data_IF_456303389731
#
_entry.id   IF_456303389731
#
_cell.length_a   1.000
_cell.length_b   1.000
_cell.length_c   1.000
_cell.angle_alpha   90.00
_cell.angle_beta   90.00
_cell.angle_gamma   90.00
#
_symmetry.space_group_name_H-M   'P 1'
#
loop_
_entity.id
_entity.type
_entity.pdbx_description
1 polymer ?
#
# COMPACT_ATOMS: atom_id res chain seq x y z
N UNK A 1 -3.63 23.98 20.55
CA UNK A 1 -3.75 23.14 19.18
C UNK A 1 -4.64 22.43 18.62
N UNK A 2 -5.56 21.95 19.70
CA UNK A 2 -7.04 21.38 19.14
C UNK A 2 -8.27 22.22 18.71
N UNK A 3 -8.13 23.68 18.93
CA UNK A 3 -9.17 24.96 18.61
C UNK A 3 -8.63 25.36 17.56
N UNK A 4 -7.64 25.54 16.81
CA UNK A 4 -6.87 25.77 15.41
C UNK A 4 -6.74 24.76 14.63
N UNK A 5 -6.68 23.97 15.05
CA UNK A 5 -6.83 23.22 13.89
C UNK A 5 -8.68 22.33 13.60
N UNK A 6 -9.62 22.52 14.23
CA UNK A 6 -10.90 22.92 14.23
C UNK A 6 -11.24 24.60 13.51
N UNK A 7 -10.39 25.79 13.47
CA UNK A 7 -10.98 26.78 13.00
C UNK A 7 -10.48 26.57 11.62
N UNK A 8 -8.87 25.92 11.32
CA UNK A 8 -8.71 25.74 9.80
C UNK A 8 -9.38 24.88 8.91
N UNK A 9 -10.10 23.68 9.69
CA UNK A 9 -10.75 22.88 8.93
C UNK A 9 -12.00 23.00 8.62
N UNK A 10 -12.97 24.21 9.35
CA UNK A 10 -14.30 25.13 9.37
C UNK A 10 -13.63 26.52 7.86
N UNK A 11 -12.42 27.01 8.00
CA UNK A 11 -12.50 28.02 7.08
C UNK A 11 -12.27 26.98 5.65
N UNK A 12 -11.73 25.47 5.42
CA UNK A 12 -11.51 25.12 4.42
C UNK A 12 -13.30 24.60 3.88
N UNK A 13 -13.85 24.14 5.00
CA UNK A 13 -15.33 24.06 4.65
C UNK A 13 -16.59 25.45 3.70
N UNK A 14 -16.19 26.23 4.17
CA UNK A 14 -16.79 27.56 3.57
C UNK A 14 -16.56 27.67 1.95
N UNK A 15 -14.94 27.61 1.76
CA UNK A 15 -14.63 27.80 0.29
C UNK A 15 -15.00 27.35 -0.70
N UNK A 16 -15.54 25.87 -0.55
CA UNK A 16 -15.67 25.03 -1.41
C UNK A 16 -17.09 25.25 -2.30
N UNK A 17 -17.32 26.33 -2.05
CA UNK A 17 -19.13 26.61 -2.57
C UNK A 17 -19.32 27.29 -3.84
N UNK A 18 -17.94 28.31 -4.14
CA UNK A 18 -18.15 29.25 -4.82
C UNK A 18 -17.54 29.33 -6.81
N UNK A 19 -16.95 28.07 -6.27
CA UNK A 19 -16.04 27.92 -7.94
C UNK A 19 -16.76 26.52 -8.51
N UNK A 20 -17.61 26.00 -8.30
CA UNK A 20 -18.11 25.30 -9.37
C UNK A 20 -19.61 25.00 -10.31
N UNK A 21 -19.73 26.13 -10.96
CA UNK A 21 -21.00 26.36 -12.05
C UNK A 21 -21.18 25.46 -12.71
N UNK A 22 -21.52 23.78 -12.30
CA UNK A 22 -21.88 22.78 -14.00
C UNK A 22 -20.63 21.98 -13.52
N UNK A 23 -20.19 21.74 -12.08
CA UNK A 23 -18.74 21.08 -11.70
C UNK A 23 -19.39 19.81 -11.27
N UNK A 24 -18.46 18.67 -11.06
CA UNK A 24 -18.32 16.98 -11.45
C UNK A 24 -19.59 16.59 -9.97
N UNK A 25 -19.58 17.65 -9.15
CA UNK A 25 -21.04 17.61 -8.09
C UNK A 25 -22.05 18.85 -8.00
N UNK A 26 -22.51 18.97 -9.42
CA UNK A 26 -23.70 19.71 -9.76
C UNK A 26 -25.26 18.92 -9.93
N UNK A 27 -26.00 19.61 -9.72
CA UNK A 27 -27.19 18.67 -10.22
C UNK A 27 -27.80 17.90 -11.14
N UNK A 28 -26.95 18.69 -12.20
CA UNK A 28 -27.26 18.47 -13.69
C UNK A 28 -25.73 18.48 -14.10
N UNK A 29 -24.46 17.43 -13.89
CA UNK A 29 -23.29 18.03 -14.60
C UNK A 29 -23.54 17.50 -15.60
N UNK A 30 -22.03 17.94 -16.32
CA UNK A 30 -21.71 17.84 -17.83
C UNK A 30 -21.25 16.19 -17.66
N UNK A 31 -21.29 15.30 -18.57
CA UNK A 31 -21.06 14.01 -18.23
C UNK A 31 -19.79 13.95 -18.99
N UNK A 32 -18.41 14.00 -18.22
CA UNK A 32 -17.20 13.97 -19.23
C UNK A 32 -16.99 12.39 -19.28
N UNK A 33 -16.04 12.43 -20.45
CA UNK A 33 -15.76 11.15 -20.79
C UNK A 33 -16.49 9.46 -21.04
N UNK A 34 -17.83 10.24 -21.41
CA UNK A 34 -19.16 9.37 -21.48
C UNK A 34 -18.49 7.44 -22.03
N UNK A 35 -17.85 8.00 -22.86
CA UNK A 35 -17.05 6.89 -23.89
C UNK A 35 -16.30 6.09 -23.26
N UNK A 36 -15.78 6.30 -22.19
CA UNK A 36 -14.85 5.84 -21.57
C UNK A 36 -14.72 4.63 -21.25
N UNK A 37 -16.10 4.01 -20.33
CA UNK A 37 -16.51 3.15 -19.89
C UNK A 37 -16.79 1.84 -20.74
N UNK A 38 -17.04 2.24 -22.31
CA UNK A 38 -17.32 1.19 -23.36
C UNK A 38 -16.10 0.73 -23.80
N UNK A 39 -15.14 0.98 -23.23
CA UNK A 39 -13.93 0.26 -23.82
C UNK A 39 -13.34 -1.36 -23.11
N UNK A 40 -12.81 -2.08 -23.83
CA UNK A 40 -12.66 -3.32 -22.99
C UNK A 40 -11.15 -3.16 -22.20
N UNK A 41 -10.23 -2.83 -22.67
CA UNK A 41 -9.14 -2.29 -21.78
C UNK A 41 -8.78 -0.82 -21.62
N UNK A 42 -8.02 -0.39 -19.93
CA UNK A 42 -7.49 0.56 -20.30
C UNK A 42 -6.48 0.26 -19.62
N UNK A 43 -5.86 1.41 -19.72
CA UNK A 43 -4.07 1.48 -19.31
C UNK A 43 -3.79 3.08 -18.64
N UNK A 44 -3.22 3.21 -17.85
CA UNK A 44 -2.84 4.22 -16.99
C UNK A 44 -1.15 4.16 -16.16
N UNK A 45 -0.90 5.31 -15.42
CA UNK A 45 -0.02 4.97 -14.18
C UNK A 45 -0.62 5.28 -13.37
N UNK A 46 0.06 5.32 -12.37
CA UNK A 46 -0.30 5.36 -10.33
C UNK A 46 1.22 6.07 -10.13
N UNK A 47 0.79 7.01 -8.76
CA UNK A 47 1.71 7.53 -7.72
C UNK A 47 1.25 7.06 -7.11
N UNK A 48 2.28 6.99 -5.99
CA UNK A 48 1.60 6.44 -4.29
C UNK A 48 2.43 6.58 -3.46
N UNK A 49 1.78 7.23 -1.74
CA UNK A 49 2.91 6.92 -0.83
C UNK A 49 2.00 5.63 0.19
N UNK A 50 3.25 4.72 0.56
CA UNK A 50 2.92 3.64 1.25
C UNK A 50 3.72 3.68 2.36
N UNK A 51 3.15 2.93 3.65
CA UNK A 51 3.23 2.82 4.77
C UNK A 51 3.65 1.20 4.80
N UNK A 52 4.79 0.33 5.49
CA UNK A 52 4.83 -0.96 5.75
C UNK A 52 5.19 -1.25 6.88
N UNK A 53 4.31 -2.14 7.95
CA UNK A 53 4.89 -2.75 8.73
C UNK A 53 5.25 -3.95 8.92
N UNK A 54 5.25 -5.01 9.87
CA UNK A 54 5.53 -5.83 10.07
C UNK A 54 5.08 -6.74 11.80
N UNK A 55 3.38 -7.55 11.55
CA UNK A 55 3.30 -8.11 12.50
C UNK A 55 4.14 -9.45 12.82
N UNK A 56 4.61 -9.02 14.20
CA UNK A 56 5.04 -10.68 14.59
C UNK A 56 4.01 -11.39 15.57
N UNK A 57 4.71 -13.19 14.80
CA UNK A 57 3.80 -13.85 16.26
C UNK A 57 5.19 -14.50 16.93
N UNK A 58 5.05 -14.44 18.06
CA UNK A 58 6.32 -15.12 18.99
C UNK A 58 5.70 -16.58 19.52
N UNK A 59 6.90 -17.22 20.01
CA UNK A 59 6.64 -18.95 20.24
C UNK A 59 6.42 -18.58 21.31
N UNK A 60 7.20 -17.58 22.29
CA UNK A 60 7.11 -17.67 24.09
C UNK A 60 6.83 -16.16 24.18
N UNK A 61 5.99 -15.88 25.31
CA UNK A 61 5.61 -14.36 26.19
C UNK A 61 7.35 -13.24 26.14
N UNK A 62 7.28 -12.46 25.39
CA UNK A 62 8.76 -11.66 25.17
C UNK A 62 8.17 -9.92 25.01
N UNK A 63 8.75 -9.26 25.03
CA UNK A 63 8.59 -7.88 24.36
C UNK A 63 8.36 -7.99 23.13
N UNK A 64 7.42 -7.33 22.36
CA UNK A 64 7.52 -6.16 21.29
C UNK A 64 8.34 -5.85 20.56
N UNK A 65 8.91 -6.40 19.51
CA UNK A 65 9.84 -5.82 18.50
C UNK A 65 8.91 -4.67 17.98
N UNK A 66 9.38 -3.29 18.30
CA UNK A 66 8.59 -2.36 17.79
C UNK A 66 9.47 -2.37 16.22
N UNK A 67 8.54 -1.71 15.81
CA UNK A 67 8.23 -1.26 14.15
C UNK A 67 7.89 0.11 14.15
N UNK A 68 9.12 0.74 13.96
CA UNK A 68 8.59 2.40 13.57
C UNK A 68 8.92 2.48 11.56
N UNK A 69 7.02 2.36 11.03
CA UNK A 69 7.18 2.71 9.79
C UNK A 69 7.34 4.11 9.22
N UNK A 70 8.04 4.20 7.91
CA UNK A 70 8.52 5.56 7.51
C UNK A 70 7.62 5.32 6.29
N UNK A 71 7.34 6.78 5.74
CA UNK A 71 5.97 7.13 4.53
C UNK A 71 7.28 6.82 3.29
N UNK A 72 7.09 6.04 2.48
CA UNK A 72 7.41 5.47 1.00
C UNK A 72 6.83 5.59 0.14
N UNK A 73 7.32 5.72 -1.08
CA UNK A 73 6.56 6.26 -2.07
C UNK A 73 6.48 4.87 -3.32
N UNK A 74 5.57 4.95 -4.30
CA UNK A 74 5.45 3.98 -5.12
C UNK A 74 4.84 4.57 -6.46
N UNK A 75 5.48 4.04 -7.75
CA UNK A 75 4.58 4.39 -8.65
C UNK A 75 5.20 2.93 -10.06
N UNK A 76 4.16 3.19 -10.73
CA UNK A 76 3.65 1.88 -11.14
C UNK A 76 2.82 2.23 -12.92
N UNK A 77 2.66 0.75 -13.06
CA UNK A 77 1.53 1.04 -14.26
C UNK A 77 -0.03 0.34 -14.05
N UNK A 78 -0.64 0.16 -14.67
CA UNK A 78 -2.01 -0.12 -14.47
C UNK A 78 -2.67 -0.56 -15.64
N UNK A 79 -2.87 -1.57 -15.75
CA UNK A 79 -3.87 -2.16 -16.53
C UNK A 79 -5.03 -2.75 -16.08
N UNK A 80 -6.39 -2.21 -16.99
CA UNK A 80 -7.68 -2.65 -16.40
C UNK A 80 -8.24 -3.37 -17.56
N UNK A 81 -8.38 -4.75 -17.39
CA UNK A 81 -9.89 -5.31 -18.60
C UNK A 81 -11.03 -5.47 -17.99
N UNK A 82 -11.90 -4.92 -18.82
CA UNK A 82 -13.93 -5.07 -18.19
C UNK A 82 -13.94 -6.47 -18.39
N UNK A 83 -14.60 -7.27 -17.79
CA UNK A 83 -14.80 -8.87 -17.37
C UNK A 83 -16.49 -8.39 -17.86
N UNK A 84 -17.02 -7.87 -16.72
CA UNK A 84 -18.37 -7.46 -16.68
C UNK A 84 -19.10 -6.36 -16.74
N UNK A 85 -20.04 -5.34 -16.62
CA UNK A 85 -21.23 -3.96 -16.81
C UNK A 85 -19.70 -3.56 -15.75
N UNK A 86 -19.80 -4.33 -14.45
CA UNK A 86 -19.54 -3.71 -12.94
C UNK A 86 -17.67 -4.04 -12.45
N UNK A 87 -17.25 -5.07 -12.97
CA UNK A 87 -16.28 -6.31 -12.77
C UNK A 87 -14.83 -5.94 -13.59
N UNK A 88 -14.10 -5.78 -13.17
CA UNK A 88 -13.21 -5.13 -13.84
C UNK A 88 -11.25 -6.41 -13.40
N UNK A 89 -10.90 -6.90 -14.03
CA UNK A 89 -9.83 -7.71 -13.57
C UNK A 89 -8.48 -6.29 -13.56
N UNK A 90 -8.09 -6.21 -12.63
CA UNK A 90 -7.32 -4.59 -12.54
C UNK A 90 -5.48 -6.04 -12.27
N UNK A 91 -4.40 -5.00 -12.86
CA UNK A 91 -3.03 -5.50 -12.70
C UNK A 91 -2.14 -4.59 -12.56
N UNK A 92 -1.57 -4.28 -11.83
CA UNK A 92 -1.16 -2.80 -11.11
C UNK A 92 0.60 -3.33 -10.87
N UNK A 93 1.52 -3.50 -11.93
CA UNK A 93 2.78 -3.66 -11.57
C UNK A 93 3.30 -2.42 -11.04
N UNK A 94 4.47 -2.52 -10.01
CA UNK A 94 5.18 -0.67 -9.84
C UNK A 94 6.41 -1.48 -9.03
N UNK A 95 7.13 -0.36 -8.51
CA UNK A 95 8.14 0.08 -7.87
C UNK A 95 7.61 0.68 -6.35
N UNK A 96 7.80 0.19 -5.47
CA UNK A 96 7.76 0.64 -4.18
C UNK A 96 9.38 0.54 -3.16
N UNK A 97 8.84 1.79 -2.74
CA UNK A 97 10.42 1.99 -2.06
C UNK A 97 10.07 2.54 -0.33
N UNK A 98 10.15 1.71 0.80
CA UNK A 98 10.01 1.88 2.00
C UNK A 98 11.01 1.52 2.47
N UNK A 99 10.72 2.29 4.37
CA UNK A 99 12.00 2.24 4.77
C UNK A 99 11.16 1.84 6.62
N UNK A 100 11.76 0.75 7.40
CA UNK A 100 11.27 0.65 8.62
C UNK A 100 12.45 0.26 9.37
N UNK A 101 12.48 0.70 10.76
CA UNK A 101 13.73 0.64 11.72
C UNK A 101 12.55 -0.29 12.64
N UNK A 102 13.24 -1.73 12.88
CA UNK A 102 13.44 -2.16 13.78
C UNK A 102 14.22 -2.04 15.51
N UNK A 103 13.31 -1.69 16.73
CA UNK A 103 13.39 -1.93 17.81
C UNK A 103 13.14 -3.17 18.55
N UNK A 104 14.92 -4.01 19.02
CA UNK A 104 14.66 -5.13 19.76
C UNK A 104 14.76 -4.44 21.18
N UNK A 105 13.82 -4.84 22.28
CA UNK A 105 13.78 -4.10 23.63
C UNK A 105 14.72 -4.85 24.20
N UNK A 106 15.04 -6.36 24.16
CA UNK A 106 16.19 -7.00 24.20
C UNK A 106 17.25 -7.12 24.50
N UNK A 107 18.00 -5.79 23.82
CA UNK A 107 19.39 -5.29 23.85
C UNK A 107 19.61 -4.14 24.22
N UNK A 108 20.52 -3.80 24.84
CA UNK A 108 21.21 -2.89 26.00
C UNK A 108 22.27 -1.79 25.50
N UNK A 109 22.41 -2.63 23.54
CA UNK A 109 23.74 -1.12 23.09
C UNK A 109 22.57 -0.92 21.75
N UNK A 110 22.68 0.13 21.90
CA UNK A 110 21.93 1.17 20.57
C UNK A 110 21.99 0.53 19.07
N UNK A 111 23.10 -0.12 18.81
CA UNK A 111 23.81 -0.78 17.75
C UNK A 111 22.88 -2.33 17.18
N UNK A 112 23.09 -2.78 18.79
CA UNK A 112 22.45 -4.24 18.81
C UNK A 112 20.59 -4.21 18.65
N UNK A 113 20.17 -3.08 18.99
CA UNK A 113 18.94 -2.56 19.34
C UNK A 113 18.16 -1.89 18.43
N UNK A 114 18.75 -1.67 16.97
CA UNK A 114 18.20 -1.33 15.90
C UNK A 114 18.80 -1.66 15.11
N UNK A 115 17.62 -1.93 14.22
CA UNK A 115 17.97 -2.94 12.36
C UNK A 115 17.30 -1.82 11.73
N UNK A 116 17.72 -1.17 10.73
CA UNK A 116 16.90 -0.21 9.43
C UNK A 116 16.98 -1.10 8.92
N UNK A 117 15.69 -1.48 8.21
CA UNK A 117 15.05 -2.10 6.88
C UNK A 117 14.97 -1.01 5.95
N UNK A 118 15.54 -0.75 4.86
CA UNK A 118 15.48 -0.55 3.66
C UNK A 118 14.77 -1.63 2.50
N UNK A 119 14.00 -1.22 2.04
CA UNK A 119 13.88 -2.23 0.79
C UNK A 119 12.85 -1.26 -0.48
N UNK A 120 13.11 -1.95 -1.72
CA UNK A 120 12.81 -1.71 -3.13
C UNK A 120 12.16 -2.91 -3.61
N UNK A 121 10.59 -2.54 -3.71
CA UNK A 121 9.70 -3.69 -3.75
C UNK A 121 9.44 -3.90 -5.14
N UNK A 122 9.32 -4.82 -6.22
CA UNK A 122 8.60 -4.78 -6.77
C UNK A 122 7.53 -5.57 -6.76
N UNK A 123 6.35 -4.72 -7.02
CA UNK A 123 5.19 -5.78 -6.50
C UNK A 123 4.13 -5.74 -7.40
N UNK A 124 3.56 -6.56 -7.63
CA UNK A 124 2.54 -7.46 -8.82
C UNK A 124 1.23 -8.14 -8.20
N UNK A 125 0.12 -7.15 -8.27
CA UNK A 125 -0.97 -7.12 -7.86
C UNK A 125 -1.53 -7.64 -8.80
N UNK A 126 -2.65 -8.80 -8.61
CA UNK A 126 -3.52 -9.14 -9.48
C UNK A 126 -4.81 -8.90 -8.60
N UNK A 127 -6.09 -8.16 -9.08
CA UNK A 127 -6.93 -7.77 -8.57
C UNK A 127 -8.58 -7.75 -9.23
N UNK A 128 -9.48 -7.86 -8.56
CA UNK A 128 -10.82 -7.83 -8.74
C UNK A 128 -11.19 -6.19 -8.49
N UNK A 129 -11.56 -6.09 -9.63
CA UNK A 129 -12.41 -4.46 -9.15
C UNK A 129 -13.80 -4.12 -9.26
N UNK A 130 -14.17 -4.13 -8.13
CA UNK A 130 -15.95 -4.09 -8.41
C UNK A 130 -16.86 -2.56 -8.26
N UNK A 131 -17.28 -2.02 -9.45
CA UNK A 131 -17.37 -0.71 -9.47
C UNK A 131 -19.01 -0.85 -9.36
N UNK A 132 -19.39 0.76 -8.82
CA UNK A 132 -20.94 1.08 -9.01
C UNK A 132 -21.17 1.33 -9.98
N UNK A 133 -22.97 1.91 -10.17
CA UNK A 133 -23.38 2.54 -10.81
C UNK A 133 -22.51 3.79 -11.34
N UNK A 134 -22.26 4.52 -12.12
CA UNK A 134 -22.15 5.86 -12.00
C UNK A 134 -22.48 7.06 -12.18
N UNK A 135 -22.48 8.02 -11.46
CA UNK A 135 -23.49 8.94 -10.97
C UNK A 135 -22.73 10.46 -11.23
N UNK A 136 -22.91 10.65 -12.41
CA UNK A 136 -23.04 11.82 -12.71
C UNK A 136 -21.36 12.02 -13.12
N UNK A 137 -19.87 12.41 -12.88
CA UNK A 137 -18.50 11.88 -12.76
C UNK A 137 -18.25 11.42 -11.86
N UNK A 138 -18.73 10.56 -11.08
CA UNK A 138 -18.16 9.81 -9.58
C UNK A 138 -18.86 8.54 -9.54
N UNK A 139 -18.07 7.04 -9.93
CA UNK A 139 -18.02 6.07 -9.57
C UNK A 139 -17.29 5.02 -8.53
N UNK A 140 -17.71 4.98 -7.68
CA UNK A 140 -16.92 4.54 -6.34
C UNK A 140 -16.92 2.87 -6.53
N UNK A 141 -15.79 2.51 -5.98
CA UNK A 141 -15.23 0.85 -5.93
C UNK A 141 -14.49 -0.13 -4.91
N UNK A 142 -14.86 -0.81 -4.32
CA UNK A 142 -14.36 -1.36 -4.37
C UNK A 142 -12.87 -2.63 -4.85
N UNK A 143 -12.12 -2.92 -4.40
CA UNK A 143 -10.71 -3.69 -5.06
C UNK A 143 -10.56 -4.82 -4.01
N UNK A 144 -9.76 -6.09 -4.49
CA UNK A 144 -9.71 -6.91 -3.68
C UNK A 144 -8.73 -8.21 -4.64
N UNK A 145 -7.91 -8.69 -4.15
CA UNK A 145 -7.40 -9.51 -4.65
C UNK A 145 -6.16 -10.36 -3.90
N UNK A 146 -5.14 -10.57 -4.55
CA UNK A 146 -3.80 -11.47 -4.15
C UNK A 146 -2.60 -10.60 -4.99
N UNK A 147 -1.05 -10.73 -4.36
CA UNK A 147 -0.14 -9.90 -5.29
C UNK A 147 1.00 -10.74 -4.76
N UNK A 148 2.04 -10.75 -5.23
CA UNK A 148 3.37 -11.65 -5.08
C UNK A 148 4.39 -10.33 -4.75
N UNK A 149 5.52 -9.92 -4.04
CA UNK A 149 6.17 -8.81 -4.21
C UNK A 149 7.70 -9.36 -4.00
N UNK A 150 8.33 -9.03 -4.97
CA UNK A 150 10.08 -9.10 -5.02
C UNK A 150 10.65 -8.20 -4.08
N UNK A 151 11.45 -8.47 -3.02
CA UNK A 151 12.09 -7.50 -2.43
C UNK A 151 13.98 -7.66 -2.88
N UNK A 152 13.59 -6.41 -3.69
CA UNK A 152 15.25 -6.48 -3.92
C UNK A 152 16.61 -6.33 -3.08
N UNK A 153 16.21 -5.67 -2.02
CA UNK A 153 17.37 -5.52 -0.63
C UNK A 153 16.94 -6.61 0.15
N UNK A 154 16.26 -7.81 0.02
CA UNK A 154 15.97 -8.84 0.74
C UNK A 154 17.58 -9.59 1.72
N UNK A 155 18.72 -9.59 0.97
CA UNK A 155 19.59 -9.76 1.77
C UNK A 155 19.62 -11.19 2.16
N UNK A 156 18.80 -12.27 1.38
CA UNK A 156 18.42 -13.15 1.58
C UNK A 156 19.38 -14.41 1.46
N UNK A 157 20.92 -14.33 0.29
CA UNK A 157 21.56 -14.81 -0.16
C UNK A 157 22.85 -14.56 0.83
N UNK A 158 22.91 -13.37 2.05
CA UNK A 158 23.78 -13.10 2.67
C UNK A 158 24.03 -14.48 3.50
N UNK A 159 25.39 -14.59 3.46
CA UNK A 159 26.05 -15.55 5.03
C UNK A 159 25.89 -14.65 6.67
N UNK A 160 26.24 -13.56 6.51
CA UNK A 160 26.26 -12.38 7.78
C UNK A 160 24.50 -12.35 8.29
N UNK A 161 24.13 -12.68 9.34
CA UNK A 161 23.13 -12.36 10.32
C UNK A 161 22.84 -11.20 11.15
N UNK A 162 22.22 -11.25 12.30
CA UNK A 162 21.50 -10.14 12.85
C UNK A 162 22.85 -9.72 14.05
N UNK A 163 23.89 -11.03 14.61
CA UNK A 163 25.12 -10.77 14.34
C UNK A 163 26.11 -9.41 13.81
N UNK A 164 26.06 -9.39 12.38
CA UNK A 164 26.62 -9.23 11.91
C UNK A 164 25.85 -7.69 11.23
N UNK A 165 24.83 -7.18 12.13
CA UNK A 165 23.76 -6.52 11.48
C UNK A 165 23.19 -6.35 10.56
N UNK A 166 23.45 -8.13 9.81
CA UNK A 166 21.85 -8.12 8.50
C UNK A 166 20.82 -8.85 8.61
N UNK A 167 20.16 -7.92 8.65
CA UNK A 167 18.32 -8.10 8.53
C UNK A 167 17.98 -9.17 7.45
N UNK A 168 17.77 -10.16 7.58
CA UNK A 168 17.40 -11.54 6.00
C UNK A 168 15.60 -11.49 6.44
N UNK A 169 15.30 -11.30 5.08
CA UNK A 169 14.03 -11.82 4.54
C UNK A 169 13.72 -12.38 3.46
N UNK A 170 12.71 -13.00 3.21
CA UNK A 170 12.98 -14.07 1.98
C UNK A 170 12.22 -12.74 0.70
N UNK A 171 12.99 -13.27 -0.39
CA UNK A 171 13.00 -12.40 -1.46
C UNK A 171 11.65 -12.65 -2.15
N UNK A 172 10.84 -13.58 -2.31
CA UNK A 172 9.41 -13.77 -2.32
C UNK A 172 8.29 -13.69 -1.46
N UNK A 173 7.48 -12.67 -1.48
CA UNK A 173 6.27 -12.85 -0.37
C UNK A 173 4.92 -13.06 -1.73
N UNK A 174 4.20 -13.07 -0.89
CA UNK A 174 2.62 -13.34 -1.62
C UNK A 174 1.55 -12.67 -0.35
N UNK A 175 0.46 -11.63 -0.72
CA UNK A 175 -0.33 -10.78 -0.11
C UNK A 175 -1.46 -11.40 -0.59
N UNK A 176 -2.13 -11.01 0.88
CA UNK A 176 -3.70 -10.52 -0.23
C UNK A 176 -3.93 -9.18 0.21
N UNK A 177 -4.97 -8.51 -0.90
CA UNK A 177 -5.18 -6.88 -0.83
C UNK A 177 -6.66 -6.76 -0.37
N UNK A 178 -7.19 -5.95 0.16
CA UNK A 178 -8.75 -5.26 -0.28
C UNK A 178 -8.04 -3.74 0.17
N UNK A 179 -9.33 -3.23 -0.69
CA UNK A 179 -9.73 -1.64 -0.54
C UNK A 179 -10.54 -0.58 -1.54
N UNK A 180 -10.62 0.31 -1.39
CA UNK A 180 -11.46 0.97 -2.07
C UNK A 180 -11.06 1.85 -2.69
N UNK A 181 -11.52 2.97 -3.32
CA UNK A 181 -11.42 3.95 -3.97
C UNK A 181 -12.72 4.24 -5.13
N UNK A 182 -12.87 5.65 -5.36
CA UNK A 182 -13.46 6.22 -6.32
C UNK A 182 -12.83 7.08 -7.57
N UNK A 183 -13.45 6.32 -9.13
CA UNK A 183 -13.25 6.91 -10.15
C UNK A 183 -13.97 8.68 -10.18
N UNK A 184 -13.06 9.25 -10.82
CA UNK A 184 -13.75 10.75 -10.77
C UNK A 184 -13.25 10.50 -12.33
N UNK A 185 -14.26 11.41 -13.01
CA UNK A 185 -14.16 11.75 -14.31
C UNK A 185 -14.08 12.96 -15.14
N UNK A 186 -12.80 13.31 -15.07
CA UNK A 186 -12.96 14.54 -15.55
C UNK A 186 -12.73 14.96 -16.74
N UNK A 187 -12.40 15.73 -17.26
CA UNK A 187 -12.53 16.47 -18.95
C UNK A 187 -11.81 15.61 -19.85
N UNK A 188 -10.54 15.36 -19.40
CA UNK A 188 -9.54 14.96 -20.24
C UNK A 188 -9.19 13.26 -19.83
N UNK A 189 -9.07 13.14 -18.45
CA UNK A 189 -8.37 12.27 -17.76
C UNK A 189 -9.50 11.61 -16.58
N UNK A 190 -9.34 9.69 -16.56
CA UNK A 190 -9.70 9.50 -15.32
C UNK A 190 -8.61 9.66 -14.21
N UNK A 191 -9.18 10.37 -12.82
CA UNK A 191 -8.31 10.04 -11.76
C UNK A 191 -8.97 9.44 -10.51
N UNK A 192 -8.63 8.21 -10.30
CA UNK A 192 -8.81 7.04 -9.72
C UNK A 192 -7.99 7.72 -8.18
N UNK A 193 -8.07 7.93 -7.74
CA UNK A 193 -7.70 7.81 -6.07
C UNK A 193 -8.06 6.76 -5.12
N UNK A 194 -7.16 5.71 -4.09
CA UNK A 194 -7.72 4.55 -3.91
C UNK A 194 -7.01 4.58 -2.58
N UNK A 195 -7.34 3.88 -1.16
CA UNK A 195 -6.87 3.31 -0.25
C UNK A 195 -6.60 1.93 0.03
N UNK A 196 -5.80 1.54 0.00
CA UNK A 196 -5.53 0.12 0.32
C UNK A 196 -4.70 -1.19 1.61
N UNK A 197 -5.06 -1.94 1.71
CA UNK A 197 -4.73 -3.04 3.01
C UNK A 197 -3.77 -4.04 1.80
N UNK A 198 -2.44 -3.95 2.09
CA UNK A 198 -2.01 -5.52 1.77
C UNK A 198 -1.57 -6.39 3.15
N UNK A 199 -1.53 -7.09 3.28
CA UNK A 199 -1.66 -8.08 4.33
C UNK A 199 -0.81 -9.79 3.68
N UNK A 200 0.35 -9.77 4.39
CA UNK A 200 1.48 -10.88 4.00
C UNK A 200 0.49 -12.51 4.18
N UNK A 201 0.64 -13.40 3.62
CA UNK A 201 0.32 -14.45 3.53
C UNK A 201 0.96 -15.44 4.44
N UNK A 202 2.26 -15.55 4.10
CA UNK A 202 3.55 -16.21 4.82
C UNK A 202 4.14 -16.10 5.71
N UNK A 203 5.13 -16.31 6.33
CA UNK A 203 6.36 -16.08 7.07
C UNK A 203 6.93 -16.01 5.89
N UNK A 204 7.76 -14.16 6.17
CA UNK A 204 9.04 -13.69 5.30
C UNK A 204 10.15 -13.47 6.20
N UNK A 205 10.73 -14.47 7.62
CA UNK A 205 11.56 -14.03 8.60
C UNK A 205 12.45 -15.20 7.76
N UNK A 206 14.05 -14.80 7.31
CA UNK A 206 15.46 -15.80 7.46
C UNK A 206 15.75 -15.66 8.77
N UNK A 207 15.59 -16.87 9.67
CA UNK A 207 16.21 -16.42 10.80
C UNK A 207 17.40 -16.82 10.92
N UNK A 208 17.95 -16.32 12.11
CA UNK A 208 19.55 -16.57 12.30
C UNK A 208 20.24 -17.72 11.87
N UNK A 209 21.14 -17.74 12.66
CA UNK A 209 22.43 -19.32 12.28
C UNK A 209 22.14 -19.85 13.15
N UNK A 210 22.15 -19.05 14.15
CA UNK A 210 22.20 -19.68 15.97
C UNK A 210 20.34 -19.45 16.09
N UNK A 211 19.58 -20.84 16.69
CA UNK A 211 18.45 -20.79 17.01
C UNK A 211 17.86 -20.28 17.85
N UNK A 212 19.09 -19.98 19.01
CA UNK A 212 18.98 -19.10 20.14
C UNK A 212 18.93 -17.61 19.99
N UNK A 213 19.15 -16.83 18.94
CA UNK A 213 19.27 -15.86 18.67
C UNK A 213 18.61 -14.96 19.02
N UNK A 214 18.80 -13.35 19.73
CA UNK A 214 17.70 -12.90 20.33
C UNK A 214 17.34 -12.08 20.21
N UNK A 215 17.46 -12.16 18.64
CA UNK A 215 17.02 -11.37 17.32
C UNK A 215 15.82 -12.06 16.66
N UNK A 216 15.58 -13.27 16.53
CA UNK A 216 15.09 -13.82 15.80
C UNK A 216 14.44 -15.38 16.55
N UNK A 217 15.78 -15.74 17.74
CA UNK A 217 14.85 -17.01 17.58
C UNK A 217 13.35 -17.38 18.47
N UNK A 218 13.01 -16.28 18.98
CA UNK A 218 11.33 -16.80 19.59
C UNK A 218 10.77 -16.11 18.82
N UNK A 219 10.77 -15.56 17.53
CA UNK A 219 10.11 -15.14 16.45
C UNK A 219 9.45 -16.05 15.75
N UNK A 220 8.33 -16.64 15.93
CA UNK A 220 6.97 -17.67 14.70
C UNK A 220 7.25 -17.59 13.48
N UNK A 221 6.28 -16.53 13.40
CA UNK A 221 6.38 -16.22 11.99
C UNK A 221 6.08 -14.14 12.43
N UNK A 222 6.63 -13.68 10.79
CA UNK A 222 6.50 -12.34 10.93
C UNK A 222 6.34 -11.74 9.69
N UNK A 223 5.37 -11.33 9.36
CA UNK A 223 4.25 -10.97 8.19
C UNK A 223 4.02 -9.71 7.76
N UNK A 224 4.30 -9.31 6.49
CA UNK A 224 3.82 -7.38 6.11
C UNK A 224 2.32 -7.06 6.59
N UNK A 225 2.66 -6.33 6.61
CA UNK A 225 1.13 -5.03 7.01
C UNK A 225 1.53 -3.61 5.85
N UNK A 226 0.59 -3.76 5.19
CA UNK A 226 0.90 -2.13 4.46
C UNK A 226 -0.78 -1.30 4.06
N UNK A 227 -0.28 0.00 4.36
CA UNK A 227 -1.39 0.96 3.60
C UNK A 227 -0.82 1.61 2.69
N UNK A 228 -1.43 1.46 1.36
CA UNK A 228 -1.03 2.05 0.28
C UNK A 228 -2.36 2.97 0.05
N UNK A 229 -1.79 4.34 -0.47
CA UNK A 229 -2.82 5.62 -0.95
C UNK A 229 -1.81 5.75 -2.91
N UNK A 230 -3.12 5.16 -3.48
CA UNK A 230 -2.38 5.62 -5.16
C UNK A 230 -3.41 6.51 -5.37
N UNK A 231 -3.13 7.28 -6.52
CA UNK A 231 -3.84 7.90 -6.91
C UNK A 231 -3.09 7.72 -8.99
N UNK A 232 -4.32 7.04 -9.35
CA UNK A 232 -3.92 6.39 -10.32
C UNK A 232 -4.87 7.81 -11.49
N UNK A 233 -4.31 7.72 -12.73
CA UNK A 233 -4.49 8.27 -14.10
C UNK A 233 -4.66 7.17 -15.22
N UNK A 234 -6.05 7.53 -15.81
CA UNK A 234 -6.53 7.24 -17.24
C UNK A 234 -6.33 7.45 -18.57
#
# INVERSE_FOLDING_TARGET
MKKIVASILLLFVFNGYAQFPGGTFSKDPILNNENFDKQRVYWGYFLGFNSYDYKFDYKNVSPDILVKSTTGFNVGLVGDLKLFEYVNLRFEPGLYYTQRNLTFANQTKQLDALREVGATYIHFPLLLKFSSMRTGNVRPYLVGGLSATLNLASNSKSLDDNLQQRFRVKPWTRNYEIGFGIDLYLEYFKFSPSIRGVFGIGDELIRDNDPNSPWTGNVQSMKTRAVLINFTFH
#
